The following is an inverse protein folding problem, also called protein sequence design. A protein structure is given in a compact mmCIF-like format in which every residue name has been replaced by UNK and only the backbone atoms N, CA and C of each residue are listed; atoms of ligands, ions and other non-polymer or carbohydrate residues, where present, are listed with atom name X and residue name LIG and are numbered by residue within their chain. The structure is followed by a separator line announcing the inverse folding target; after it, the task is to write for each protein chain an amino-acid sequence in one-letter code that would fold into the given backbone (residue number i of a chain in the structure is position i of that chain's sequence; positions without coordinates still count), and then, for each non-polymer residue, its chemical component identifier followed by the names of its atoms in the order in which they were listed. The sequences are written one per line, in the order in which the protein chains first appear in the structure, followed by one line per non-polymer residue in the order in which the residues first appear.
data_IF_094769022413
#
_entry.id   IF_094769022413
#
_cell.length_a   1.000
_cell.length_b   1.000
_cell.length_c   1.000
_cell.angle_alpha   90.00
_cell.angle_beta   90.00
_cell.angle_gamma   90.00
#
_symmetry.space_group_name_H-M   'P 1'
#
loop_
_entity.id
_entity.type
_entity.pdbx_description
1 polymer ?
#
# COMPACT_ATOMS: atom_id res chain seq x y z
N UNK A 1 -25.22 68.01 17.08
CA UNK A 1 -25.62 67.04 17.72
C UNK A 1 -24.65 66.08 18.45
N UNK A 2 -24.15 66.49 19.94
CA UNK A 2 -23.76 65.18 20.43
C UNK A 2 -22.66 64.38 19.38
N UNK A 3 -21.30 64.05 20.22
CA UNK A 3 -20.88 63.10 19.84
C UNK A 3 -20.77 62.42 21.04
N UNK A 4 -21.38 61.31 21.16
CA UNK A 4 -21.35 60.04 22.29
C UNK A 4 -20.60 59.53 22.47
N UNK A 5 -18.83 59.63 22.96
CA UNK A 5 -17.97 59.06 23.01
C UNK A 5 -18.30 58.14 24.28
N UNK A 6 -18.99 56.92 24.19
CA UNK A 6 -19.02 55.90 25.04
C UNK A 6 -17.84 55.67 25.55
N UNK A 7 -17.20 56.42 26.48
CA UNK A 7 -15.74 55.60 27.14
C UNK A 7 -16.68 54.36 28.52
N UNK A 8 -16.96 53.58 27.77
CA UNK A 8 -17.43 52.17 28.37
C UNK A 8 -15.90 51.73 28.00
N UNK A 9 -15.70 50.91 29.58
CA UNK A 9 -14.50 50.16 30.16
C UNK A 9 -14.17 49.25 29.16
N UNK A 10 -13.74 49.24 27.89
CA UNK A 10 -13.88 47.82 26.85
C UNK A 10 -12.56 46.33 27.51
N UNK A 11 -12.23 47.13 28.69
CA UNK A 11 -11.28 45.84 29.20
C UNK A 11 -12.39 44.78 29.45
N UNK A 12 -13.16 44.73 30.35
CA UNK A 12 -13.94 43.58 30.30
C UNK A 12 -14.70 42.73 29.17
N UNK A 13 -15.01 43.76 27.89
CA UNK A 13 -15.22 42.64 26.71
C UNK A 13 -13.91 42.39 26.20
N UNK A 14 -13.07 42.59 26.51
CA UNK A 14 -11.25 42.71 25.92
C UNK A 14 -10.98 41.04 27.06
N UNK A 15 -11.17 40.87 28.11
CA UNK A 15 -10.89 39.38 28.88
C UNK A 15 -12.15 38.64 28.53
N UNK A 16 -13.08 39.19 28.12
CA UNK A 16 -14.04 37.88 27.70
C UNK A 16 -13.51 37.41 26.43
N UNK A 17 -13.55 38.35 25.17
CA UNK A 17 -12.60 37.58 24.13
C UNK A 17 -11.79 36.84 24.49
N UNK A 18 -10.84 37.10 25.26
CA UNK A 18 -9.02 36.10 25.37
C UNK A 18 -10.00 35.00 26.28
N UNK A 19 -10.60 34.87 27.18
CA UNK A 19 -10.95 33.84 27.61
C UNK A 19 -11.75 33.08 26.56
N UNK A 20 -12.76 33.63 26.03
CA UNK A 20 -13.03 33.25 24.76
C UNK A 20 -12.70 32.18 23.88
N UNK A 21 -11.34 32.73 23.56
CA UNK A 21 -10.49 32.31 22.62
C UNK A 21 -9.71 31.21 23.38
N UNK A 22 -9.55 31.20 24.28
CA UNK A 22 -8.60 30.47 25.13
C UNK A 22 -9.59 28.95 25.40
N UNK A 23 -10.82 28.80 25.76
CA UNK A 23 -11.90 28.02 25.45
C UNK A 23 -12.01 27.41 24.50
N UNK A 24 -11.76 28.30 23.12
CA UNK A 24 -12.10 28.02 22.05
C UNK A 24 -10.83 26.92 21.45
N UNK A 25 -9.27 27.12 21.90
CA UNK A 25 -8.23 26.63 21.59
C UNK A 25 -7.92 25.21 22.84
N UNK A 26 -8.63 24.91 23.73
CA UNK A 26 -9.02 24.16 24.71
C UNK A 26 -10.26 22.63 23.78
N UNK A 27 -11.11 23.33 23.22
CA UNK A 27 -12.04 22.61 22.73
C UNK A 27 -11.27 22.32 21.71
N UNK A 28 -10.82 23.00 20.79
CA UNK A 28 -10.16 22.74 19.42
C UNK A 28 -9.39 21.25 19.58
N UNK A 29 -8.43 21.55 20.48
CA UNK A 29 -7.33 20.70 21.08
C UNK A 29 -8.27 19.29 21.38
N UNK A 30 -9.49 19.01 22.64
CA UNK A 30 -10.04 17.96 22.72
C UNK A 30 -11.09 17.07 21.85
N UNK A 31 -11.20 18.37 20.98
CA UNK A 31 -11.95 17.96 19.38
C UNK A 31 -11.09 16.74 18.47
N UNK A 32 -9.99 17.49 18.41
CA UNK A 32 -8.80 17.03 17.44
C UNK A 32 -8.52 15.73 18.31
N UNK A 33 -8.02 15.15 19.64
CA UNK A 33 -7.58 14.29 20.14
C UNK A 33 -8.24 13.04 20.10
N UNK A 34 -9.88 13.46 20.03
CA UNK A 34 -11.19 12.56 19.94
C UNK A 34 -11.35 12.21 18.79
N UNK A 35 -11.22 12.78 17.73
CA UNK A 35 -10.93 12.72 15.79
C UNK A 35 -9.73 11.48 15.97
N UNK A 36 -8.59 12.03 16.37
CA UNK A 36 -7.61 10.96 16.53
C UNK A 36 -7.97 9.67 16.79
N UNK A 37 -8.47 9.71 18.36
CA UNK A 37 -9.06 8.58 18.75
C UNK A 37 -9.82 7.36 17.58
N UNK A 38 -10.53 8.47 17.46
CA UNK A 38 -11.43 7.72 16.54
C UNK A 38 -11.09 6.63 14.94
N UNK A 39 -10.38 8.31 14.36
CA UNK A 39 -9.51 7.61 13.17
C UNK A 39 -9.05 6.27 13.66
N UNK A 40 -7.80 6.60 14.42
CA UNK A 40 -7.03 5.14 14.72
C UNK A 40 -7.89 3.45 15.38
N UNK A 41 -9.12 3.75 15.66
CA UNK A 41 -9.86 2.92 16.19
C UNK A 41 -10.71 2.67 14.64
N UNK A 42 -11.01 3.32 13.90
CA UNK A 42 -11.47 3.24 12.54
C UNK A 42 -10.64 2.29 11.18
N UNK A 43 -9.60 2.49 11.32
CA UNK A 43 -8.41 2.04 10.78
C UNK A 43 -8.10 0.70 10.84
N UNK A 44 -8.71 0.41 12.08
CA UNK A 44 -8.54 -1.60 12.29
C UNK A 44 -9.78 -2.27 11.96
N UNK A 45 -10.80 -1.39 11.62
CA UNK A 45 -11.79 -2.26 11.00
C UNK A 45 -11.38 -2.80 9.21
N UNK A 46 -11.66 -4.18 8.98
CA UNK A 46 -11.31 -4.47 7.76
C UNK A 46 -12.65 -3.99 6.81
N UNK A 47 -12.48 -4.73 5.36
CA UNK A 47 -13.46 -4.37 4.68
C UNK A 47 -14.53 -5.22 4.85
N UNK A 48 -16.04 -4.68 5.06
CA UNK A 48 -16.86 -5.86 4.45
C UNK A 48 -16.85 -6.89 3.45
N UNK A 49 -16.87 -7.91 3.68
CA UNK A 49 -16.94 -8.83 2.97
C UNK A 49 -18.21 -9.42 2.64
N UNK A 50 -18.64 -9.13 0.77
CA UNK A 50 -19.46 -9.56 -0.04
C UNK A 50 -20.51 -11.09 0.41
N UNK A 51 -22.02 -10.76 0.65
CA UNK A 51 -22.20 -12.29 0.78
C UNK A 51 -22.26 -13.62 0.42
N UNK A 52 -21.22 -13.02 -0.87
CA UNK A 52 -21.24 -14.43 -1.96
C UNK A 52 -19.76 -15.38 -1.39
N UNK A 53 -18.90 -14.61 -0.51
CA UNK A 53 -18.25 -15.00 0.39
C UNK A 53 -18.32 -16.09 1.21
N UNK A 54 -17.41 -17.40 1.03
CA UNK A 54 -17.61 -18.20 2.11
C UNK A 54 -17.34 -18.17 3.41
N UNK A 55 -18.17 -17.90 4.60
CA UNK A 55 -17.43 -17.61 5.94
C UNK A 55 -16.76 -18.44 6.36
N UNK A 56 -15.55 -18.25 6.52
CA UNK A 56 -14.73 -19.58 6.89
C UNK A 56 -13.62 -19.19 7.96
N UNK A 57 -13.14 -19.99 8.62
CA UNK A 57 -11.87 -19.44 9.70
C UNK A 57 -10.57 -19.54 9.33
N UNK A 58 -11.03 -21.04 7.77
CA UNK A 58 -9.43 -21.28 7.52
C UNK A 58 -9.26 -21.67 6.29
N UNK A 59 -8.10 -21.50 4.90
CA UNK A 59 -8.02 -21.59 4.12
C UNK A 59 -8.88 -23.19 3.29
N UNK A 60 -9.04 -24.02 3.89
CA UNK A 60 -9.38 -25.37 4.15
C UNK A 60 -10.65 -25.33 3.16
N UNK A 61 -11.77 -24.42 3.15
CA UNK A 61 -12.88 -24.65 2.74
C UNK A 61 -13.60 -23.69 1.49
N UNK A 62 -11.83 -23.31 1.45
CA UNK A 62 -11.64 -22.60 -0.07
C UNK A 62 -12.09 -23.36 -1.36
N UNK A 63 -13.58 -22.98 -2.04
CA UNK A 63 -13.72 -22.92 -3.28
C UNK A 63 -13.53 -23.20 -4.38
N UNK A 64 -12.56 -24.46 -5.07
CA UNK A 64 -12.02 -24.13 -6.38
C UNK A 64 -12.91 -23.77 -7.56
N UNK A 65 -12.92 -22.84 -7.99
CA UNK A 65 -13.98 -22.14 -9.30
C UNK A 65 -13.58 -22.98 -10.72
N UNK A 66 -12.54 -23.11 -10.74
CA UNK A 66 -12.26 -23.52 -12.17
C UNK A 66 -10.87 -23.93 -11.93
N UNK A 67 -10.18 -25.22 -13.10
CA UNK A 67 -9.39 -25.27 -13.06
C UNK A 67 -8.92 -25.06 -14.50
N UNK A 68 -7.53 -25.40 -14.91
CA UNK A 68 -6.81 -25.45 -16.49
C UNK A 68 -6.07 -26.02 -16.83
N UNK A 69 -5.43 -26.77 -17.64
CA UNK A 69 -4.93 -27.96 -17.56
C UNK A 69 -4.89 -28.82 -16.82
N UNK A 70 -3.48 -29.73 -17.24
CA UNK A 70 -3.42 -31.39 -16.32
C UNK A 70 -2.47 -31.39 -15.16
N UNK A 71 -2.46 -31.64 -14.47
CA UNK A 71 -0.94 -31.43 -13.39
C UNK A 71 -0.24 -32.48 -13.84
N UNK A 72 1.03 -32.15 -13.51
CA UNK A 72 2.00 -33.36 -14.24
C UNK A 72 1.74 -34.23 -12.61
N UNK A 73 1.88 -35.54 -12.73
CA UNK A 73 2.33 -35.64 -11.17
C UNK A 73 3.15 -37.34 -11.27
N UNK A 74 4.71 -36.73 -11.52
CA UNK A 74 5.42 -37.96 -11.52
C UNK A 74 6.04 -38.26 -10.43
N UNK A 75 6.53 -39.21 -9.95
CA UNK A 75 7.39 -39.36 -9.21
C UNK A 75 8.63 -39.01 -8.67
N UNK A 76 9.38 -38.34 -7.51
CA UNK A 76 10.66 -37.66 -8.17
C UNK A 76 10.91 -36.24 -9.26
N UNK A 77 10.03 -35.40 -9.17
CA UNK A 77 10.05 -34.44 -9.28
C UNK A 77 11.29 -33.48 -8.40
N UNK A 78 11.84 -32.52 -8.87
CA UNK A 78 12.94 -31.34 -8.17
C UNK A 78 12.04 -30.60 -7.79
N UNK A 79 12.08 -30.26 -6.77
CA UNK A 79 11.65 -28.68 -5.99
C UNK A 79 12.41 -27.81 -6.84
N UNK A 80 11.85 -26.13 -7.16
CA UNK A 80 12.61 -25.28 -8.06
C UNK A 80 13.62 -25.34 -7.28
N UNK A 81 13.84 -25.07 -5.87
CA UNK A 81 15.07 -24.89 -5.70
C UNK A 81 16.49 -25.68 -5.82
N UNK A 82 16.18 -26.83 -5.81
CA UNK A 82 17.22 -27.77 -5.99
C UNK A 82 17.16 -27.51 -7.75
N UNK A 83 16.11 -27.39 -8.40
CA UNK A 83 16.17 -27.49 -9.84
C UNK A 83 17.41 -25.73 -10.17
N UNK A 84 17.07 -24.61 -9.66
CA UNK A 84 17.57 -23.87 -9.73
C UNK A 84 19.13 -23.78 -8.98
N UNK A 85 19.54 -24.54 -8.77
CA UNK A 85 21.34 -24.43 -7.55
C UNK A 85 22.05 -25.77 -9.29
N UNK A 86 21.09 -26.71 -9.69
CA UNK A 86 21.54 -27.61 -10.30
C UNK A 86 22.14 -26.98 -11.81
N UNK A 87 20.78 -25.44 -12.34
CA UNK A 87 20.89 -25.52 -13.47
C UNK A 87 22.14 -23.84 -13.16
N UNK A 88 22.12 -23.89 -12.00
CA UNK A 88 23.40 -22.28 -11.77
C UNK A 88 22.36 -21.37 -12.44
N UNK A 89 21.10 -20.96 -12.27
CA UNK A 89 20.53 -20.05 -12.24
C UNK A 89 20.61 -19.04 -11.19
N UNK A 90 20.24 -19.26 -10.38
CA UNK A 90 20.87 -18.20 -9.43
C UNK A 90 21.93 -19.13 -7.99
N UNK A 91 22.09 -18.08 -6.77
CA UNK A 91 23.06 -17.94 -5.86
C UNK A 91 22.28 -17.71 -4.95
N UNK A 92 21.27 -18.20 -4.00
CA UNK A 92 21.02 -18.44 -2.73
C UNK A 92 21.96 -18.16 -1.86
N UNK A 93 23.03 -19.09 -1.72
CA UNK A 93 23.83 -18.57 -0.20
C UNK A 93 24.56 -16.82 -0.81
N UNK A 94 25.13 -16.94 -1.69
CA UNK A 94 25.35 -15.76 -1.89
C UNK A 94 24.62 -14.38 -1.40
N UNK A 95 23.21 -14.52 -2.16
CA UNK A 95 21.90 -13.97 -1.45
C UNK A 95 21.46 -13.82 -0.26
N UNK A 96 21.74 -15.17 0.40
CA UNK A 96 21.15 -14.78 1.90
C UNK A 96 22.63 -14.21 2.80
N UNK A 97 23.80 -14.30 2.30
CA UNK A 97 25.08 -13.36 3.13
C UNK A 97 24.81 -11.92 2.73
N UNK A 98 24.49 -11.06 1.79
CA UNK A 98 24.03 -10.15 1.66
C UNK A 98 23.15 -9.25 1.85
N UNK A 99 21.86 -9.93 1.94
CA UNK A 99 20.46 -9.54 1.92
C UNK A 99 19.49 -10.24 3.03
N UNK A 100 20.27 -11.29 3.65
CA UNK A 100 19.67 -11.97 4.57
C UNK A 100 18.50 -13.29 4.28
N UNK A 101 18.17 -14.10 4.66
CA UNK A 101 17.34 -15.78 4.60
C UNK A 101 16.51 -15.50 3.26
N UNK A 102 16.58 -14.84 2.61
CA UNK A 102 15.39 -14.64 1.42
C UNK A 102 15.55 -13.63 0.41
N UNK A 103 17.14 -13.62 0.61
CA UNK A 103 18.18 -12.74 -0.62
C UNK A 103 18.60 -14.18 -2.02
N UNK A 104 18.01 -13.51 -2.98
CA UNK A 104 18.96 -14.45 -4.08
C UNK A 104 19.80 -13.58 -5.14
N UNK A 105 20.68 -14.38 -6.05
CA UNK A 105 21.22 -13.80 -7.19
C UNK A 105 20.52 -14.53 -8.20
N UNK A 106 19.81 -14.08 -8.98
CA UNK A 106 20.18 -14.42 -10.34
C UNK A 106 21.16 -14.62 -11.50
N UNK A 107 21.36 -15.32 -11.80
CA UNK A 107 22.30 -15.67 -13.01
C UNK A 107 22.20 -15.95 -14.45
N UNK A 108 23.09 -15.36 -15.63
CA UNK A 108 22.68 -15.89 -17.01
C UNK A 108 21.20 -15.93 -17.40
N UNK A 109 21.05 -17.25 -17.83
CA UNK A 109 19.69 -18.02 -18.28
C UNK A 109 18.48 -17.30 -16.75
N UNK A 110 18.70 -17.66 -15.86
CA UNK A 110 17.70 -17.29 -14.27
C UNK A 110 17.01 -15.71 -14.84
N UNK A 111 18.17 -14.72 -15.15
CA UNK A 111 17.97 -13.60 -15.45
C UNK A 111 17.95 -12.83 -16.84
N UNK A 112 17.64 -13.76 -17.67
CA UNK A 112 16.81 -13.83 -18.68
C UNK A 112 15.58 -14.17 -19.17
N UNK A 113 15.01 -15.54 -18.26
CA UNK A 113 14.13 -16.04 -18.23
C UNK A 113 13.18 -14.89 -17.23
N UNK A 114 13.78 -14.05 -15.91
CA UNK A 114 12.87 -13.09 -15.03
C UNK A 114 12.53 -12.10 -16.69
N UNK A 115 13.23 -11.51 -17.04
CA UNK A 115 13.09 -10.28 -18.04
C UNK A 115 11.98 -11.02 -18.96
N UNK A 116 11.94 -12.30 -19.77
CA UNK A 116 11.34 -12.89 -20.55
C UNK A 116 9.88 -13.05 -19.76
N UNK A 117 9.77 -13.42 -18.69
CA UNK A 117 8.05 -13.31 -17.95
C UNK A 117 7.50 -12.01 -17.99
N UNK A 118 8.54 -11.24 -17.33
CA UNK A 118 8.12 -9.64 -17.03
C UNK A 118 7.49 -8.88 -18.13
N UNK A 119 8.20 -9.03 -19.66
CA UNK A 119 7.91 -8.48 -20.93
C UNK A 119 6.74 -9.01 -21.03
N UNK A 120 6.32 -10.51 -21.59
CA UNK A 120 5.27 -11.14 -21.52
C UNK A 120 4.11 -11.06 -20.96
N UNK A 121 4.06 -10.83 -19.24
CA UNK A 121 3.14 -10.42 -18.91
C UNK A 121 2.56 -8.89 -19.30
N UNK A 122 3.45 -7.95 -19.55
CA UNK A 122 3.80 -6.43 -19.74
C UNK A 122 2.57 -6.37 -20.96
N UNK A 123 3.43 -7.47 -22.75
CA UNK A 123 2.61 -7.64 -23.61
C UNK A 123 1.11 -8.02 -23.51
N UNK A 124 1.28 -8.86 -22.61
CA UNK A 124 -0.05 -9.66 -22.93
C UNK A 124 -1.63 -8.38 -22.10
N UNK A 125 -0.87 -7.79 -21.27
CA UNK A 125 -1.79 -6.85 -20.60
C UNK A 125 -2.06 -5.53 -21.74
N UNK A 126 -1.04 -5.35 -22.40
CA UNK A 126 -1.34 -4.11 -23.43
C UNK A 126 -2.00 -4.51 -24.17
N UNK A 127 -1.73 -5.51 -24.69
CA UNK A 127 -3.15 -6.25 -25.82
C UNK A 127 -4.54 -6.34 -25.63
N UNK A 128 -4.64 -6.29 -24.03
CA UNK A 128 -5.96 -6.11 -23.23
C UNK A 128 -6.36 -4.30 -23.16
N UNK A 129 -5.62 -3.51 -23.95
CA UNK A 129 -5.93 -1.99 -23.53
C UNK A 129 -5.41 -1.79 -22.02
N UNK A 130 -4.45 -2.27 -21.47
CA UNK A 130 -3.95 -1.58 -20.18
C UNK A 130 -2.78 -0.64 -20.49
N UNK A 131 -2.50 0.27 -19.77
CA UNK A 131 -1.42 1.35 -19.96
C UNK A 131 -0.38 0.41 -19.06
N UNK A 132 1.43 0.22 -19.81
CA UNK A 132 2.20 0.07 -19.08
C UNK A 132 2.98 1.49 -18.40
N UNK A 133 3.10 1.67 -16.40
CA UNK A 133 3.33 2.28 -16.09
C UNK A 133 4.56 2.19 -15.30
N UNK A 134 5.64 2.82 -15.32
CA UNK A 134 6.84 2.48 -14.31
C UNK A 134 6.60 3.66 -13.12
N UNK A 135 6.49 3.21 -11.95
CA UNK A 135 5.77 3.80 -11.45
C UNK A 135 7.45 4.22 -10.29
N UNK A 136 7.40 5.46 -9.04
CA UNK A 136 8.72 5.25 -7.86
C UNK A 136 8.74 3.55 -6.99
N UNK A 137 9.40 3.39 -6.84
CA UNK A 137 9.88 2.18 -5.99
C UNK A 137 9.37 2.71 -4.79
N UNK A 138 9.60 3.85 -4.30
CA UNK A 138 9.50 4.39 -3.05
C UNK A 138 8.26 5.54 -2.46
N UNK A 139 7.52 5.40 -2.12
CA UNK A 139 6.07 6.40 -1.22
C UNK A 139 6.52 6.88 -0.24
N UNK A 140 6.16 8.14 0.29
CA UNK A 140 5.64 8.34 1.25
C UNK A 140 4.65 7.94 2.08
N UNK A 141 4.59 7.89 3.44
CA UNK A 141 3.65 7.36 4.27
C UNK A 141 2.68 7.93 4.09
N UNK A 142 2.21 9.03 4.46
CA UNK A 142 1.01 9.42 3.65
C UNK A 142 0.39 8.80 2.83
N UNK A 143 1.12 8.34 1.50
CA UNK A 143 0.25 8.13 0.24
C UNK A 143 -0.27 6.15 0.53
N UNK A 144 0.79 5.62 1.34
CA UNK A 144 0.91 4.60 1.64
C UNK A 144 -0.38 4.06 2.67
N UNK A 145 -0.67 5.30 3.37
CA UNK A 145 -2.11 5.34 4.71
C UNK A 145 -3.10 4.87 3.70
N UNK A 146 -3.28 5.40 2.55
CA UNK A 146 -4.66 5.04 2.03
C UNK A 146 -5.16 3.85 1.05
N UNK A 147 -3.82 2.81 0.85
CA UNK A 147 -3.67 2.04 -0.16
C UNK A 147 -4.37 0.82 0.82
N UNK A 148 -3.25 0.98 2.40
CA UNK A 148 -2.90 0.15 3.26
C UNK A 148 -3.30 0.45 4.57
N UNK A 149 -3.52 -0.38 5.55
CA UNK A 149 -3.80 -0.28 6.81
C UNK A 149 -2.09 -0.10 7.43
N UNK A 150 -1.78 0.69 7.68
CA UNK A 150 -0.10 1.36 7.66
C UNK A 150 0.20 0.63 9.25
N UNK A 151 -0.83 0.26 10.40
CA UNK A 151 -0.14 -0.58 11.38
C UNK A 151 0.15 -1.47 11.13
N UNK A 152 -0.16 -2.46 10.31
CA UNK A 152 -0.07 -4.09 10.25
C UNK A 152 1.13 -3.88 9.06
N UNK A 153 1.94 -2.87 7.96
CA UNK A 153 2.73 -2.99 7.06
C UNK A 153 4.14 -2.27 8.11
N UNK A 154 3.49 -1.22 9.04
CA UNK A 154 5.09 -0.61 9.50
C UNK A 154 5.84 -1.44 10.06
N UNK A 155 5.39 -2.72 10.31
CA UNK A 155 7.03 -3.92 10.83
C UNK A 155 7.40 -4.94 9.58
N UNK A 156 6.60 -4.97 8.49
CA UNK A 156 6.52 -5.47 7.54
C UNK A 156 7.76 -4.73 6.52
N UNK A 157 7.86 -3.32 6.24
CA UNK A 157 8.38 -2.36 5.41
C UNK A 157 9.33 -2.06 5.34
N UNK A 158 10.58 -2.14 4.51
CA UNK A 158 12.15 -0.62 4.95
C UNK A 158 11.70 0.00 4.84
N UNK A 159 12.02 0.53 5.83
CA UNK A 159 12.29 1.81 6.21
C UNK A 159 13.25 2.66 6.06
N UNK A 160 13.34 3.80 5.31
CA UNK A 160 14.48 4.58 4.88
C UNK A 160 14.79 5.58 6.51
N UNK A 161 15.74 6.15 7.24
CA UNK A 161 15.91 7.17 8.29
C UNK A 161 15.65 8.05 7.76
N UNK A 162 16.35 8.33 6.79
CA UNK A 162 16.49 10.18 6.67
C UNK A 162 15.44 11.01 5.60
N UNK A 163 14.50 9.97 5.40
CA UNK A 163 13.46 10.74 4.34
C UNK A 163 12.22 9.41 4.73
N UNK A 164 11.32 10.21 5.58
CA UNK A 164 10.22 8.42 5.54
C UNK A 164 9.54 8.43 3.91
N UNK A 165 10.25 7.09 3.66
CA UNK A 165 10.04 6.77 2.68
C UNK A 165 10.36 5.03 2.25
N UNK A 166 9.22 4.47 2.06
CA UNK A 166 8.80 2.73 1.52
C UNK A 166 9.11 2.55 0.75
N UNK A 167 9.45 1.48 0.23
CA UNK A 167 9.26 0.38 -0.24
C UNK A 167 8.09 -0.24 -0.70
N UNK A 168 7.41 0.12 -2.06
CA UNK A 168 6.27 -0.48 -2.20
C UNK A 168 5.48 -0.98 -3.11
N UNK A 169 5.10 -2.18 -3.69
CA UNK A 169 4.24 -2.20 -5.35
C UNK A 169 2.56 -1.26 -5.46
N UNK A 170 2.44 -0.62 -3.77
CA UNK A 170 1.06 -0.02 -3.88
C UNK A 170 0.96 1.13 -4.62
N UNK A 171 1.32 1.68 -5.72
CA UNK A 171 1.34 2.10 -6.52
C UNK A 171 0.81 3.36 -7.66
N UNK A 172 -0.04 2.16 -7.92
CA UNK A 172 -1.62 2.46 -8.46
C UNK A 172 -2.54 2.99 -8.02
N UNK A 173 -3.33 2.53 -7.14
CA UNK A 173 -3.92 3.30 -6.62
C UNK A 173 -4.36 4.78 -5.70
N UNK A 174 -2.96 4.77 -5.81
CA UNK A 174 -2.49 6.63 -5.50
C UNK A 174 -3.26 7.16 -6.54
N UNK A 175 -2.86 6.68 -7.56
CA UNK A 175 -2.59 7.69 -8.60
C UNK A 175 -4.21 8.16 -9.38
N UNK A 176 -5.41 7.49 -8.58
CA UNK A 176 -6.66 8.14 -8.91
C UNK A 176 -6.64 9.14 -8.21
N UNK A 177 -6.50 9.56 -7.14
CA UNK A 177 -6.34 11.33 -6.33
C UNK A 177 -5.28 12.18 -7.07
N UNK A 178 -4.43 12.15 -8.21
CA UNK A 178 -3.55 12.89 -8.28
C UNK A 178 -3.83 12.75 -9.88
N UNK A 179 -5.44 12.11 -10.44
CA UNK A 179 -6.14 11.79 -10.99
C UNK A 179 -7.32 13.11 -11.49
N UNK A 180 -6.78 14.22 -11.96
CA UNK A 180 -7.64 15.79 -12.69
C UNK A 180 -7.48 15.71 -13.72
N UNK A 181 -6.14 14.81 -14.15
CA UNK A 181 -5.47 14.77 -15.22
C UNK A 181 -6.42 13.94 -16.38
N UNK A 182 -6.77 12.84 -15.67
CA UNK A 182 -7.52 11.26 -16.95
C UNK A 182 -8.90 11.56 -16.86
N UNK A 183 -9.40 12.30 -17.62
CA UNK A 183 -10.61 12.18 -17.66
C UNK A 183 -11.21 11.26 -18.91
N UNK A 184 -11.32 9.82 -19.08
CA UNK A 184 -11.64 9.18 -19.67
C UNK A 184 -12.08 7.47 -19.54
N UNK A 185 -10.53 6.95 -18.85
CA UNK A 185 -10.62 5.49 -18.84
C UNK A 185 -11.00 5.12 -17.25
N UNK A 186 -12.53 4.78 -17.01
CA UNK A 186 -12.87 3.94 -15.89
C UNK A 186 -12.93 2.84 -16.65
N UNK A 187 -12.05 2.20 -15.34
CA UNK A 187 -12.05 0.26 -15.69
C UNK A 187 -10.74 0.17 -16.35
N UNK A 188 -9.46 0.09 -15.68
CA UNK A 188 -8.50 -0.83 -15.92
C UNK A 188 -7.51 -0.25 -15.28
N UNK A 189 -7.64 -1.05 -13.44
CA UNK A 189 -6.18 -0.86 -13.14
C UNK A 189 -5.54 -2.47 -13.15
N UNK A 190 -4.20 -3.10 -13.32
CA UNK A 190 -4.09 -4.28 -12.89
C UNK A 190 -2.82 -4.41 -12.72
N UNK A 191 -2.67 -4.90 -11.38
CA UNK A 191 -1.83 -5.45 -10.87
C UNK A 191 -0.14 -5.48 -10.93
N UNK A 192 0.60 -5.29 -10.37
CA UNK A 192 2.22 -5.01 -10.42
C UNK A 192 2.09 -6.90 -9.66
N UNK A 193 2.94 -7.91 -9.99
CA UNK A 193 2.85 -9.09 -9.43
C UNK A 193 4.46 -9.20 -9.68
N UNK A 194 4.77 -9.34 -8.02
CA UNK A 194 5.83 -10.18 -7.61
C UNK A 194 5.69 -11.34 -7.36
N UNK A 195 5.96 -13.07 -7.95
CA UNK A 195 6.48 -13.59 -7.90
C UNK A 195 7.44 -13.77 -6.25
N UNK A 196 6.84 -13.77 -4.82
CA UNK A 196 8.36 -14.22 -3.66
C UNK A 196 7.97 -15.69 -3.90
#
# INVERSE_FOLDING_TARGET
MSFLTAKEDATEAIKDTEETKKLIADEEKEVQEAKDALYSRLSTIGNLVHDSVPFDNNEDNNAVIRAWGEKRVEKKLRNHGDLVELLGIADLKKGADVAGGRGFYLKVDGVRLNQALINFGLELLEKRGYTALQTPFFMRKDAMAKCAQLAQFDEELYKEEKKIKTLIEATLTNLEKATQFIKHSANAVAIMLHLH
#
